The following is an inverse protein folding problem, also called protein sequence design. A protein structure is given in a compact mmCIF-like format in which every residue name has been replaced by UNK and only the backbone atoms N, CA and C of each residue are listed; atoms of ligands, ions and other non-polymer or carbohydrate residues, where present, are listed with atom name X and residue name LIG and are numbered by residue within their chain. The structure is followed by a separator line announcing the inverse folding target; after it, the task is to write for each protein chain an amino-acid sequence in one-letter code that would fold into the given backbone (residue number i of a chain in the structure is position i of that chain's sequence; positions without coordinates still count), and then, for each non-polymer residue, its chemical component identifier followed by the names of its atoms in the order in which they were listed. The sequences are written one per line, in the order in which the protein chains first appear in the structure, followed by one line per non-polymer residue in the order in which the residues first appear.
data_IF_457452953529
#
_entry.id   IF_457452953529
#
_cell.length_a   1.000
_cell.length_b   1.000
_cell.length_c   1.000
_cell.angle_alpha   90.00
_cell.angle_beta   90.00
_cell.angle_gamma   90.00
#
_symmetry.space_group_name_H-M   'P 1'
#
loop_
_entity.id
_entity.type
_entity.pdbx_description
1 polymer ?
#
# COMPACT_ATOMS: atom_id res chain seq x y z
N UNK A 1 16.53 -10.78 -73.02
CA UNK A 1 15.56 -10.68 -71.94
C UNK A 1 16.18 -10.71 -71.15
N UNK A 2 16.07 -9.73 -70.24
CA UNK A 2 16.70 -8.76 -69.09
C UNK A 2 15.99 -9.08 -67.53
N UNK A 3 16.42 -9.77 -66.53
CA UNK A 3 15.30 -9.89 -65.49
C UNK A 3 16.50 -8.79 -64.25
N UNK A 4 15.13 -8.32 -64.01
CA UNK A 4 15.64 -7.41 -62.97
C UNK A 4 14.87 -8.14 -61.99
N UNK A 5 16.06 -7.93 -60.65
CA UNK A 5 15.66 -8.63 -59.42
C UNK A 5 15.34 -7.30 -58.16
N UNK A 6 14.08 -7.25 -57.15
CA UNK A 6 13.85 -6.11 -56.37
C UNK A 6 15.35 -6.75 -55.44
N UNK A 7 15.84 -5.59 -54.79
CA UNK A 7 16.30 -5.96 -53.17
C UNK A 7 15.40 -5.12 -52.05
N UNK A 8 14.74 -6.08 -51.32
CA UNK A 8 13.81 -5.75 -50.18
C UNK A 8 15.29 -5.50 -49.12
N UNK A 9 15.09 -3.91 -48.96
CA UNK A 9 15.38 -3.57 -47.69
C UNK A 9 14.54 -4.11 -46.62
N UNK A 10 15.34 -4.67 -45.30
CA UNK A 10 14.70 -5.36 -44.18
C UNK A 10 14.96 -3.75 -43.54
N UNK A 11 13.63 -2.69 -43.24
CA UNK A 11 14.39 -2.09 -41.89
C UNK A 11 14.05 -2.62 -40.72
N UNK A 12 15.41 -2.83 -40.18
CA UNK A 12 15.48 -3.42 -38.21
C UNK A 12 14.76 -2.24 -37.21
N UNK A 13 13.72 -2.27 -37.22
CA UNK A 13 13.13 -1.50 -36.23
C UNK A 13 13.91 -1.80 -34.62
N UNK A 14 14.75 -0.68 -34.03
CA UNK A 14 15.12 -0.72 -32.95
C UNK A 14 14.46 -0.17 -32.10
N UNK A 15 13.54 -1.62 -31.33
CA UNK A 15 12.57 -0.65 -29.96
C UNK A 15 13.60 -0.50 -28.85
N UNK A 16 13.51 0.99 -28.40
CA UNK A 16 13.98 0.97 -26.85
C UNK A 16 13.35 0.49 -26.15
N UNK A 17 14.53 -0.48 -25.35
CA UNK A 17 13.99 -0.89 -23.92
C UNK A 17 13.43 -0.24 -22.67
N UNK A 18 12.79 -0.36 -22.49
CA UNK A 18 12.05 0.54 -21.46
C UNK A 18 13.00 0.15 -20.28
N UNK A 19 13.79 0.81 -19.76
CA UNK A 19 14.91 0.19 -18.13
C UNK A 19 14.04 0.49 -17.39
N UNK A 20 12.58 -0.33 -16.77
CA UNK A 20 12.19 -0.43 -15.66
C UNK A 20 13.48 -0.24 -14.89
N UNK A 21 13.70 1.32 -13.89
CA UNK A 21 14.36 1.38 -12.60
C UNK A 21 13.91 0.22 -11.96
N UNK A 22 14.42 -0.97 -11.77
CA UNK A 22 14.10 -1.51 -10.43
C UNK A 22 14.61 -0.44 -9.17
N UNK A 23 13.63 0.19 -8.69
CA UNK A 23 13.80 0.65 -7.59
C UNK A 23 14.49 -0.22 -6.02
N UNK A 24 15.59 -0.45 -6.04
CA UNK A 24 15.97 -1.25 -4.94
C UNK A 24 15.47 -0.50 -3.77
N UNK A 25 14.71 -1.44 -3.09
CA UNK A 25 14.44 -1.80 -1.43
C UNK A 25 15.42 -1.65 -0.80
N UNK A 26 16.44 -1.05 -0.52
CA UNK A 26 16.63 -0.78 0.85
C UNK A 26 16.20 -1.86 2.21
N UNK A 27 16.39 -2.61 2.61
CA UNK A 27 15.96 -2.74 3.80
C UNK A 27 15.40 -2.47 4.89
N UNK A 28 14.71 -1.31 4.88
CA UNK A 28 14.02 -0.21 5.47
C UNK A 28 14.47 -0.80 7.58
N UNK A 29 15.28 -0.28 8.19
CA UNK A 29 15.16 -0.93 9.39
C UNK A 29 14.12 -0.15 10.06
N UNK A 30 13.38 -0.78 10.89
CA UNK A 30 12.23 -0.08 11.91
C UNK A 30 12.76 1.01 12.62
N UNK A 31 11.79 2.09 12.33
CA UNK A 31 12.67 3.53 13.28
C UNK A 31 12.64 3.23 14.71
N UNK A 32 13.53 3.45 15.31
CA UNK A 32 13.67 3.61 16.48
C UNK A 32 12.52 4.03 17.26
N UNK A 33 11.97 2.90 18.14
CA UNK A 33 10.67 2.40 18.93
C UNK A 33 10.40 3.88 19.36
N UNK A 34 11.72 4.88 20.04
CA UNK A 34 11.50 5.85 20.72
C UNK A 34 11.16 7.15 20.72
N UNK A 35 11.74 6.99 19.06
CA UNK A 35 10.79 8.53 18.37
C UNK A 35 9.19 8.09 17.62
N UNK A 36 8.59 7.27 17.81
CA UNK A 36 7.32 7.07 16.91
C UNK A 36 5.99 6.87 17.71
N UNK A 37 5.21 7.21 17.73
CA UNK A 37 4.16 7.13 18.61
C UNK A 37 3.20 6.22 17.41
N UNK A 38 2.37 5.14 17.94
CA UNK A 38 1.75 4.42 17.08
C UNK A 38 0.23 5.37 17.34
N UNK A 39 -0.41 5.52 16.32
CA UNK A 39 -1.62 6.62 16.11
C UNK A 39 -2.92 5.62 16.04
N UNK A 40 -2.81 3.89 15.40
CA UNK A 40 -3.64 3.64 14.83
C UNK A 40 -3.64 2.11 14.61
N UNK A 41 -4.12 0.82 14.82
CA UNK A 41 -3.74 -0.01 14.47
C UNK A 41 -4.65 -1.20 14.10
N UNK A 42 -4.42 -2.12 13.26
CA UNK A 42 -5.63 -3.27 12.82
C UNK A 42 -4.98 -4.45 12.39
N UNK A 43 -6.21 -5.34 12.87
CA UNK A 43 -5.64 -7.17 12.28
C UNK A 43 -6.05 -6.83 11.16
N UNK A 44 -5.11 -7.82 10.35
CA UNK A 44 -5.51 -8.34 8.60
C UNK A 44 -5.98 -9.56 8.75
N UNK A 45 -7.37 -9.71 8.61
CA UNK A 45 -7.53 -11.00 8.33
C UNK A 45 -8.02 -11.93 6.75
N UNK A 46 -7.94 -12.63 6.63
CA UNK A 46 -8.05 -13.50 5.13
C UNK A 46 -6.45 -14.20 5.20
N UNK A 47 -5.87 -14.20 5.78
CA UNK A 47 -4.56 -14.79 5.83
C UNK A 47 -4.45 -16.39 5.80
N UNK A 48 -3.94 -16.80 4.51
CA UNK A 48 -4.27 -18.31 5.01
C UNK A 48 -2.58 -18.92 5.86
N UNK A 49 -2.86 -20.14 6.68
CA UNK A 49 -2.19 -20.60 7.11
C UNK A 49 -1.38 -20.29 8.30
N UNK A 50 -2.39 -20.01 9.31
CA UNK A 50 -2.70 -19.21 10.74
C UNK A 50 -1.40 -18.20 10.96
N UNK A 51 -0.89 -17.45 10.23
CA UNK A 51 -0.06 -16.24 10.42
C UNK A 51 -0.94 -15.40 10.59
N UNK A 52 -0.83 -14.52 11.81
CA UNK A 52 -1.42 -13.17 12.20
C UNK A 52 -0.51 -12.08 12.02
N UNK A 53 -1.65 -11.42 10.88
CA UNK A 53 -0.62 -9.87 10.59
C UNK A 53 -1.60 -8.83 11.10
N UNK A 54 -0.73 -8.00 11.23
CA UNK A 54 -1.14 -6.83 11.74
C UNK A 54 -0.71 -5.32 10.66
N UNK A 55 -1.35 -4.36 10.81
CA UNK A 55 -0.85 -2.95 10.31
C UNK A 55 -1.13 -1.54 11.32
N UNK A 56 0.01 -0.76 11.43
CA UNK A 56 0.14 -0.26 12.70
C UNK A 56 0.28 1.09 11.66
N UNK A 57 -0.43 2.58 12.24
CA UNK A 57 0.02 3.83 11.28
C UNK A 57 1.04 4.41 12.63
N UNK A 58 2.54 4.32 12.81
CA UNK A 58 3.30 5.26 13.36
C UNK A 58 3.60 6.84 13.05
N UNK A 59 3.05 7.81 13.76
CA UNK A 59 3.91 8.89 13.87
C UNK A 59 5.18 9.14 14.29
N UNK A 60 5.99 9.27 13.81
CA UNK A 60 7.73 9.63 13.98
C UNK A 60 8.18 11.40 13.47
N UNK A 61 7.72 12.02 14.43
CA UNK A 61 8.01 13.39 13.99
C UNK A 61 7.22 13.79 13.33
N UNK A 62 7.34 14.62 12.14
CA UNK A 62 6.63 15.25 10.80
C UNK A 62 6.56 13.65 9.67
N UNK A 63 7.07 12.37 10.13
CA UNK A 63 6.93 11.67 9.10
C UNK A 63 5.53 10.44 9.43
N UNK A 64 4.80 10.16 9.00
CA UNK A 64 4.11 9.15 9.45
C UNK A 64 4.58 8.07 8.23
N UNK A 65 4.30 7.02 9.11
CA UNK A 65 4.54 5.50 8.94
C UNK A 65 3.71 4.47 8.24
N UNK A 66 3.02 4.00 7.39
CA UNK A 66 2.59 2.56 7.41
C UNK A 66 2.97 1.42 8.19
N UNK A 67 3.52 0.80 8.66
CA UNK A 67 3.91 -1.09 9.37
C UNK A 67 3.05 -2.14 9.02
N UNK A 68 3.71 -3.00 8.29
CA UNK A 68 2.98 -4.50 8.37
C UNK A 68 3.83 -5.18 9.09
N UNK A 69 3.34 -5.58 10.24
CA UNK A 69 3.85 -6.80 11.24
C UNK A 69 3.02 -8.04 11.02
N UNK A 70 4.06 -9.30 11.05
CA UNK A 70 3.79 -10.18 11.66
C UNK A 70 3.77 -10.89 12.94
N UNK A 71 2.89 -11.86 13.75
CA UNK A 71 2.88 -12.66 14.82
C UNK A 71 4.34 -13.49 14.68
N UNK A 72 4.96 -13.33 15.48
CA UNK A 72 6.38 -14.24 15.73
C UNK A 72 6.05 -15.15 17.45
N UNK A 73 5.10 -14.32 18.07
CA UNK A 73 5.02 -15.45 18.96
C UNK A 73 4.08 -14.94 20.03
N UNK A 74 3.98 -15.06 21.17
CA UNK A 74 3.32 -14.73 22.41
C UNK A 74 3.95 -14.06 23.70
N UNK A 75 3.73 -13.49 24.24
CA UNK A 75 4.56 -13.42 25.88
C UNK A 75 2.96 -12.94 26.69
N UNK A 76 2.79 -14.49 27.53
CA UNK A 76 1.42 -14.71 27.69
C UNK A 76 0.62 -14.36 27.24
N UNK A 77 -0.82 -13.98 27.44
CA UNK A 77 -1.65 -13.99 26.65
C UNK A 77 -1.47 -12.82 25.26
N UNK A 78 -0.44 -11.92 25.33
CA UNK A 78 -0.27 -11.14 24.48
C UNK A 78 0.46 -11.11 23.43
N UNK A 79 -0.05 -11.00 22.25
CA UNK A 79 1.15 -11.09 20.79
C UNK A 79 2.26 -10.77 20.88
N UNK A 80 3.17 -10.74 20.41
CA UNK A 80 4.83 -10.23 20.06
C UNK A 80 5.07 -10.24 18.26
N UNK A 81 4.81 -8.71 18.18
CA UNK A 81 4.84 -8.33 17.12
C UNK A 81 6.44 -8.24 16.67
N UNK A 82 5.94 -8.34 15.00
CA UNK A 82 8.03 -8.24 14.04
C UNK A 82 7.13 -7.48 12.98
N UNK A 83 8.29 -5.70 12.47
CA UNK A 83 7.72 -5.45 11.54
C UNK A 83 8.53 -5.90 9.97
N UNK A 84 7.88 -5.97 9.43
CA UNK A 84 7.85 -7.10 8.19
C UNK A 84 8.70 -6.32 6.94
N UNK A 85 7.40 -5.52 6.84
CA UNK A 85 7.35 -4.28 5.67
C UNK A 85 7.05 -3.01 6.34
N UNK A 86 7.83 -1.73 5.43
CA UNK A 86 6.96 -0.54 6.30
C UNK A 86 7.26 0.52 4.73
N UNK A 87 6.16 1.40 4.52
CA UNK A 87 5.98 2.89 3.79
C UNK A 87 5.79 4.01 4.48
N UNK A 88 7.07 4.94 4.09
CA UNK A 88 7.14 6.03 4.88
C UNK A 88 6.65 7.07 4.34
N UNK A 89 6.10 7.83 4.46
CA UNK A 89 5.01 9.33 3.88
C UNK A 89 5.76 10.53 4.66
N UNK A 90 6.92 11.11 4.01
CA UNK A 90 7.35 12.30 4.29
C UNK A 90 6.88 13.87 4.38
N UNK A 91 6.35 13.96 5.23
CA UNK A 91 5.33 15.55 4.88
C UNK A 91 4.38 15.36 4.47
N UNK A 92 3.51 14.40 4.94
CA UNK A 92 1.71 14.57 4.44
C UNK A 92 1.17 15.99 4.73
N UNK A 93 0.88 15.86 3.45
CA UNK A 93 -0.72 16.71 3.86
C UNK A 93 -1.12 17.11 5.35
N UNK A 94 -1.56 18.03 5.55
CA UNK A 94 -2.31 18.22 7.20
C UNK A 94 -3.95 18.07 6.45
N UNK A 95 -4.31 17.89 5.29
CA UNK A 95 -5.50 17.54 4.98
C UNK A 95 -5.56 16.04 4.88
N UNK A 96 -5.00 15.17 4.51
CA UNK A 96 -4.17 13.53 4.43
C UNK A 96 -4.22 12.75 5.62
N UNK A 97 -4.46 11.65 5.61
CA UNK A 97 -4.68 11.01 6.90
C UNK A 97 -4.37 9.41 5.75
N UNK A 98 -3.99 8.49 7.07
CA UNK A 98 -4.14 6.85 6.62
C UNK A 98 -5.34 6.65 6.64
N UNK A 99 -5.77 6.13 5.60
CA UNK A 99 -7.60 5.16 5.34
C UNK A 99 -6.81 3.94 5.78
N UNK A 100 -7.72 3.16 6.83
CA UNK A 100 -7.57 2.04 7.19
C UNK A 100 -8.62 0.93 6.29
N UNK A 101 -7.84 -0.64 6.06
CA UNK A 101 -8.41 -1.17 5.39
C UNK A 101 -9.74 -1.97 5.71
N UNK A 102 -10.57 -1.56 6.83
CA UNK A 102 -11.75 -1.56 6.85
C UNK A 102 -12.86 -1.20 6.49
N UNK A 103 -12.16 0.76 5.76
CA UNK A 103 -13.20 1.13 4.92
C UNK A 103 -12.47 1.18 3.44
N UNK A 104 -11.03 0.68 3.49
CA UNK A 104 -11.18 0.34 1.80
C UNK A 104 -10.93 -0.83 0.97
N UNK A 105 -11.57 -0.48 -0.01
CA UNK A 105 -11.70 -1.09 -1.13
C UNK A 105 -11.11 -0.82 -2.38
N UNK A 106 -10.75 -1.90 -3.52
CA UNK A 106 -10.39 -1.36 -5.03
C UNK A 106 -10.67 -3.08 -5.43
N UNK A 107 -11.73 -2.26 -6.52
CA UNK A 107 -11.94 -3.07 -7.63
C UNK A 107 -11.34 -3.90 -8.49
N UNK A 108 -9.63 -3.78 -8.27
CA UNK A 108 -8.81 -4.99 -8.84
C UNK A 108 -8.52 -5.92 -7.75
N UNK A 109 -8.91 -5.58 -6.68
CA UNK A 109 -7.95 -6.46 -5.64
C UNK A 109 -9.05 -6.71 -4.11
N UNK A 110 -10.38 -7.18 -4.64
CA UNK A 110 -11.66 -7.25 -4.16
C UNK A 110 -11.81 -7.57 -2.51
N UNK A 111 -10.63 -9.24 -2.23
CA UNK A 111 -9.95 -9.90 -1.40
C UNK A 111 -8.84 -9.09 -0.43
N UNK A 112 -8.24 -8.25 -0.59
CA UNK A 112 -7.57 -8.07 0.04
C UNK A 112 -7.41 -6.39 0.61
N UNK A 113 -6.40 -6.88 2.08
CA UNK A 113 -6.93 -5.66 2.82
C UNK A 113 -6.15 -3.84 1.66
N UNK A 114 -6.44 -2.81 1.86
CA UNK A 114 -6.08 -1.53 1.01
C UNK A 114 -6.06 -0.75 2.12
N UNK A 115 -5.04 0.15 2.26
CA UNK A 115 -5.02 1.26 2.86
C UNK A 115 -4.67 2.52 1.57
N UNK A 116 -4.99 3.79 2.09
CA UNK A 116 -5.26 5.14 1.16
C UNK A 116 -4.54 6.12 2.11
N UNK A 117 -3.55 6.78 1.12
CA UNK A 117 -3.60 8.26 1.74
C UNK A 117 -4.94 8.99 1.26
N UNK A 118 -5.62 9.75 1.53
CA UNK A 118 -6.65 10.54 1.39
C UNK A 118 -7.34 11.46 2.12
N UNK A 119 -7.90 12.01 2.08
CA UNK A 119 -9.44 12.53 2.85
C UNK A 119 -10.67 12.35 3.10
N UNK A 120 -11.22 12.36 4.17
CA UNK A 120 -12.55 11.62 4.67
C UNK A 120 -13.31 13.07 4.37
N UNK A 121 -14.49 13.08 3.71
CA UNK A 121 -15.52 14.02 3.54
C UNK A 121 -16.81 13.13 3.93
N UNK A 122 -17.61 13.83 4.72
CA UNK A 122 -19.16 14.07 5.47
C UNK A 122 -19.86 13.60 4.18
N UNK A 123 -21.02 12.94 4.05
CA UNK A 123 -21.88 13.01 3.17
C UNK A 123 -23.08 13.72 3.59
N UNK A 124 -23.83 13.74 2.97
CA UNK A 124 -25.38 14.09 3.17
C UNK A 124 -26.30 13.32 4.35
N UNK A 125 -25.41 12.02 3.98
CA UNK A 125 -26.42 11.15 4.45
C UNK A 125 -25.68 10.59 5.83
N UNK A 126 -24.14 11.50 6.39
CA UNK A 126 -23.87 11.37 7.86
C UNK A 126 -22.36 10.16 7.88
N UNK A 127 -22.44 9.43 6.11
CA UNK A 127 -21.50 8.95 6.00
C UNK A 127 -19.97 9.37 5.55
N UNK A 128 -19.27 9.00 5.88
CA UNK A 128 -17.69 9.83 4.94
C UNK A 128 -17.26 8.67 3.71
N UNK A 129 -16.59 9.69 2.92
CA UNK A 129 -16.36 8.81 1.89
C UNK A 129 -14.78 9.73 1.71
N UNK A 130 -13.84 8.69 1.19
CA UNK A 130 -12.42 9.60 0.21
C UNK A 130 -12.32 10.19 -0.45
N UNK A 131 -12.36 11.68 -0.61
CA UNK A 131 -12.09 12.32 -1.79
C UNK A 131 -10.12 12.52 -2.02
N UNK A 132 -9.78 12.14 -3.36
CA UNK A 132 -8.30 12.68 -3.37
C UNK A 132 -7.58 11.87 -2.76
N UNK A 133 -7.98 10.31 -3.08
CA UNK A 133 -6.83 9.55 -2.35
C UNK A 133 -5.63 9.68 -3.62
N UNK A 134 -4.18 10.06 -2.46
CA UNK A 134 -3.46 10.43 -3.44
C UNK A 134 -2.08 9.78 -3.27
N UNK A 135 -2.40 8.39 -3.04
CA UNK A 135 -1.82 6.78 -2.61
C UNK A 135 -2.16 6.30 -2.05
N UNK A 136 -1.86 4.72 -3.07
CA UNK A 136 -3.09 3.71 -1.65
C UNK A 136 -1.54 2.22 -1.89
N UNK A 137 -1.60 1.30 -0.95
CA UNK A 137 -1.35 0.26 -1.04
C UNK A 137 -2.50 -0.63 -0.27
N UNK A 138 -1.42 -2.21 -0.93
CA UNK A 138 -2.21 -3.53 -0.96
C UNK A 138 -1.35 -4.30 -0.09
N UNK A 139 -2.10 -5.05 0.94
CA UNK A 139 -0.62 -6.12 1.35
C UNK A 139 -0.70 -7.34 0.56
N UNK A 140 0.37 -7.54 0.27
CA UNK A 140 0.50 -8.62 -0.70
C UNK A 140 0.72 -9.59 0.07
N UNK A 141 0.26 -10.83 0.32
CA UNK A 141 0.25 -11.94 1.38
C UNK A 141 1.31 -12.86 1.12
N UNK A 142 1.75 -12.97 -0.20
CA UNK A 142 2.41 -14.37 -0.90
C UNK A 142 4.12 -13.25 -0.72
N UNK A 143 4.07 -12.21 -0.69
CA UNK A 143 5.51 -11.29 -0.27
C UNK A 143 5.75 -11.07 0.98
N UNK A 144 4.83 -10.88 1.28
CA UNK A 144 4.56 -10.43 2.74
C UNK A 144 5.09 -8.78 2.85
N UNK A 145 4.47 -7.68 1.95
CA UNK A 145 4.74 -6.63 1.96
C UNK A 145 3.72 -5.43 1.50
N UNK A 146 3.43 -4.15 1.69
CA UNK A 146 2.91 -3.39 1.20
C UNK A 146 3.32 -3.37 -0.36
N UNK A 147 2.66 -3.51 -1.31
CA UNK A 147 2.46 -2.88 -2.71
C UNK A 147 1.74 -1.90 -2.98
N UNK A 148 2.35 -0.70 -3.37
CA UNK A 148 1.89 -0.04 -4.27
C UNK A 148 0.75 -0.14 -4.99
N UNK A 149 -0.26 0.36 -5.00
CA UNK A 149 -1.46 0.46 -6.18
C UNK A 149 -1.85 1.62 -6.84
N UNK A 150 -2.30 1.86 -8.25
CA UNK A 150 -3.19 2.48 -8.33
C UNK A 150 -4.48 3.62 -7.60
N UNK A 151 -4.19 4.88 -7.23
CA UNK A 151 -5.01 5.64 -5.96
C UNK A 151 -6.78 5.67 -6.97
N UNK A 152 -6.77 5.80 -8.39
CA UNK A 152 -7.85 6.17 -8.80
C UNK A 152 -8.91 4.64 -8.65
N UNK A 153 -8.64 3.48 -8.57
CA UNK A 153 -9.10 2.85 -7.69
C UNK A 153 -9.57 2.05 -6.71
N UNK A 154 -9.14 3.27 -5.27
CA UNK A 154 -9.45 2.96 -4.63
C UNK A 154 -10.82 4.17 -4.22
N UNK A 155 -11.37 3.00 -3.18
CA UNK A 155 -12.86 3.58 -2.62
C UNK A 155 -12.56 3.27 -1.14
N UNK A 156 -12.56 4.73 -0.20
CA UNK A 156 -13.43 4.09 1.00
C UNK A 156 -14.30 4.78 1.88
N UNK A 157 -15.28 4.53 2.38
CA UNK A 157 -16.41 4.44 2.93
C UNK A 157 -16.43 4.29 4.58
N UNK A 158 -17.13 5.09 4.84
CA UNK A 158 -17.32 4.76 6.74
C UNK A 158 -18.44 5.18 6.44
N UNK A 159 -19.42 3.88 7.28
CA UNK A 159 -21.08 4.43 7.51
C UNK A 159 -21.05 5.32 8.82
N UNK A 160 -21.98 6.12 8.48
CA UNK A 160 -22.76 7.25 9.62
C UNK A 160 -22.95 5.54 11.19
N UNK A 161 -22.44 5.90 11.89
CA UNK A 161 -22.75 5.79 13.20
C UNK A 161 -24.08 6.13 13.27
N UNK A 162 -25.34 5.34 13.94
CA UNK A 162 -26.26 5.98 14.36
C UNK A 162 -26.55 6.33 15.43
#
# INVERSE_FOLDING_TARGET
MSQYLPAIAALLALVPAASHASEARGKSTPPPAKDCVEVSGTALSGTAEGSAYAAAELKCGAKLSLVLQRQTGRNGTLPVWTVIDQVTISKPSPRHELLQPAYCSSSRFPDVAVFALGRMVEQPDGSYRSENVVKAWRFDVKRERLAAIPADDVICVLDGVD
#
